data_IF_095121799531
#
_entry.id   IF_095121799531
#
_cell.length_a   1.000
_cell.length_b   1.000
_cell.length_c   1.000
_cell.angle_alpha   90.00
_cell.angle_beta   90.00
_cell.angle_gamma   90.00
#
_symmetry.space_group_name_H-M   'P 1'
#
loop_
_entity.id
_entity.type
_entity.pdbx_description
1 polymer ?
#
# COMPACT_ATOMS: atom_id res chain seq x y z
N UNK A 1 7.34 -4.89 20.47
CA UNK A 1 5.92 -3.90 20.74
C UNK A 1 5.15 -3.97 20.28
N UNK A 2 3.80 -4.12 20.92
CA UNK A 2 2.73 -4.39 20.04
C UNK A 2 2.64 -2.83 18.96
N UNK A 3 2.25 -2.49 17.79
CA UNK A 3 1.83 -1.51 17.12
C UNK A 3 0.82 -0.74 17.68
N UNK A 4 0.83 -0.17 18.15
CA UNK A 4 -0.40 0.68 18.91
C UNK A 4 -1.42 1.56 17.98
N UNK A 5 -1.97 0.94 16.96
CA UNK A 5 -3.31 1.61 16.11
C UNK A 5 -3.81 2.63 17.31
N UNK A 6 -4.03 2.38 18.19
CA UNK A 6 -4.64 3.93 18.67
C UNK A 6 -3.74 5.17 18.72
N UNK A 7 -2.82 4.78 19.22
CA UNK A 7 -1.80 5.60 18.96
C UNK A 7 -1.53 6.47 17.27
N UNK A 8 -1.22 5.87 17.09
CA UNK A 8 -0.85 5.72 15.46
C UNK A 8 -2.11 6.82 15.14
N UNK A 9 -3.92 6.36 15.32
CA UNK A 9 -4.91 7.18 14.80
C UNK A 9 -5.10 8.30 15.67
N UNK A 10 -4.76 8.35 17.08
CA UNK A 10 -4.42 9.58 17.48
C UNK A 10 -3.64 10.59 16.99
N UNK A 11 -2.54 10.27 16.30
CA UNK A 11 -1.84 11.10 15.73
C UNK A 11 -1.94 11.56 14.40
N UNK A 12 -2.97 10.31 13.53
CA UNK A 12 -3.49 11.35 12.52
C UNK A 12 -4.73 11.79 12.49
N UNK A 13 -5.74 11.75 13.20
CA UNK A 13 -6.75 12.50 13.82
C UNK A 13 -6.62 14.08 14.38
N UNK A 14 -5.27 13.95 15.11
CA UNK A 14 -5.06 15.34 15.63
C UNK A 14 -4.34 16.25 14.83
N UNK A 15 -4.14 15.43 13.47
CA UNK A 15 -3.14 16.66 12.53
C UNK A 15 -4.44 17.37 11.79
N UNK A 16 -4.28 18.60 12.24
CA UNK A 16 -5.52 19.68 11.12
C UNK A 16 -5.18 19.07 9.98
N UNK A 17 -6.30 18.92 8.96
CA UNK A 17 -6.28 18.64 7.74
C UNK A 17 -5.70 19.99 7.15
N UNK A 18 -4.45 19.90 6.72
CA UNK A 18 -4.14 21.01 5.60
C UNK A 18 -4.93 20.58 4.59
N UNK A 19 -5.15 20.73 3.82
CA UNK A 19 -5.82 20.36 2.42
C UNK A 19 -5.06 21.30 1.55
N UNK A 20 -3.82 20.19 1.26
CA UNK A 20 -2.72 20.78 0.20
C UNK A 20 -3.52 20.97 -0.90
N UNK A 21 -2.88 21.93 -1.91
CA UNK A 21 -3.91 22.30 -3.38
C UNK A 21 -3.70 20.93 -3.88
N UNK A 22 -4.16 20.00 -4.51
CA UNK A 22 -4.70 19.82 -5.48
C UNK A 22 -3.32 19.11 -6.22
N UNK A 23 -2.50 17.97 -5.59
CA UNK A 23 -1.61 17.87 -6.89
C UNK A 23 -1.35 16.13 -6.24
N UNK A 24 -1.17 15.24 -7.64
CA UNK A 24 -0.37 14.08 -7.54
C UNK A 24 0.21 13.53 -6.29
N UNK A 25 -0.32 12.38 -5.76
CA UNK A 25 0.84 11.28 -4.91
C UNK A 25 1.77 11.01 -5.65
N UNK A 26 3.04 11.33 -4.69
CA UNK A 26 4.48 10.42 -5.82
C UNK A 26 4.88 9.56 -5.59
N UNK A 27 4.34 8.77 -4.82
CA UNK A 27 4.47 7.47 -3.74
C UNK A 27 5.42 8.07 -3.02
N UNK A 28 6.78 7.24 -2.98
CA UNK A 28 8.09 7.05 -1.43
C UNK A 28 8.29 8.42 -1.88
N UNK A 29 8.69 9.21 -2.97
CA UNK A 29 9.11 10.34 -3.44
C UNK A 29 7.99 11.60 -2.61
N UNK A 30 6.94 11.22 -1.79
CA UNK A 30 5.83 12.11 -1.52
C UNK A 30 6.53 12.42 0.09
N UNK A 31 6.48 13.60 0.28
CA UNK A 31 7.14 14.45 1.82
C UNK A 31 5.55 13.88 2.66
N UNK A 32 4.53 13.20 2.51
CA UNK A 32 3.54 12.95 2.87
C UNK A 32 2.71 11.60 2.83
N UNK A 33 3.47 10.17 3.17
CA UNK A 33 2.76 9.07 2.82
C UNK A 33 3.06 8.04 3.93
N UNK A 34 1.72 7.11 4.10
CA UNK A 34 2.29 5.99 4.48
C UNK A 34 2.89 4.56 3.91
N UNK A 35 4.16 3.90 3.98
CA UNK A 35 4.75 3.11 3.14
C UNK A 35 4.81 1.98 3.83
N UNK A 36 4.98 1.11 2.98
CA UNK A 36 4.72 -0.40 3.50
C UNK A 36 5.75 -1.30 2.95
N UNK A 37 7.36 -2.01 3.73
CA UNK A 37 8.17 -1.98 2.99
C UNK A 37 8.45 -3.55 3.42
N UNK A 38 9.29 -4.44 2.62
CA UNK A 38 8.98 -6.03 2.87
C UNK A 38 7.93 -6.22 2.54
N UNK A 39 6.85 -6.03 1.80
CA UNK A 39 5.86 -6.51 1.78
C UNK A 39 5.64 -7.84 1.13
N UNK A 40 6.49 -8.51 0.36
CA UNK A 40 7.09 -9.35 -0.58
C UNK A 40 7.97 -9.82 -0.36
N UNK A 41 7.82 -11.53 -0.05
CA UNK A 41 9.85 -12.18 0.36
C UNK A 41 10.07 -11.89 -0.21
N UNK A 42 11.66 -11.26 -0.34
CA UNK A 42 12.97 -10.99 -0.94
C UNK A 42 13.22 -10.04 -1.98
N UNK A 43 12.07 -9.25 -2.18
CA UNK A 43 11.79 -7.92 -2.60
C UNK A 43 11.42 -6.45 -2.48
N UNK A 44 12.32 -5.56 -2.65
CA UNK A 44 12.41 -4.59 -2.60
C UNK A 44 11.01 -3.53 -3.18
N UNK A 45 9.95 -4.11 -3.34
CA UNK A 45 8.71 -3.66 -4.07
C UNK A 45 8.24 -2.80 -2.46
N UNK A 46 8.06 -1.43 -2.54
CA UNK A 46 7.47 -0.63 -1.31
C UNK A 46 5.74 -0.40 -1.89
N UNK A 47 4.69 -0.82 -0.75
CA UNK A 47 3.39 -0.07 -0.92
C UNK A 47 3.60 0.87 -0.44
N UNK A 48 2.65 1.98 -1.42
CA UNK A 48 2.76 3.19 -0.40
C UNK A 48 0.79 3.69 -0.58
N UNK A 49 0.74 4.46 0.37
CA UNK A 49 -0.45 5.12 0.36
C UNK A 49 -0.28 6.61 1.40
N UNK A 50 -1.06 7.48 0.60
CA UNK A 50 -0.76 9.34 1.23
C UNK A 50 -1.74 9.38 2.50
N UNK A 51 -0.74 10.42 3.11
CA UNK A 51 -1.40 10.20 4.71
C UNK A 51 -2.67 11.96 4.74
N UNK A 52 -2.65 12.43 3.91
CA UNK A 52 -2.95 13.52 3.71
C UNK A 52 -4.34 13.40 1.90
N UNK A 53 -5.41 14.23 2.50
CA UNK A 53 -6.50 14.16 1.01
C UNK A 53 -5.64 14.44 -0.09
N UNK A 54 -5.89 13.67 -1.30
CA UNK A 54 -5.35 14.40 -2.78
C UNK A 54 -6.40 13.95 -3.56
N UNK A 55 -6.83 14.64 -5.07
CA UNK A 55 -7.84 14.61 -5.79
C UNK A 55 -7.87 13.24 -6.41
N UNK A 56 -7.05 12.40 -6.16
CA UNK A 56 -7.14 10.99 -6.84
C UNK A 56 -7.48 9.70 -5.95
N UNK A 57 -8.11 10.00 -5.07
CA UNK A 57 -8.27 9.06 -3.66
C UNK A 57 -9.49 7.92 -3.75
N UNK A 58 -8.84 6.87 -3.07
CA UNK A 58 -7.21 6.79 -2.70
C UNK A 58 -7.03 6.24 -3.70
N UNK A 59 -5.17 6.68 -3.72
CA UNK A 59 -4.13 5.70 -4.43
C UNK A 59 -3.75 5.17 -3.51
N UNK A 60 -2.79 3.92 -4.01
CA UNK A 60 -2.10 3.10 -4.04
C UNK A 60 -1.14 3.52 -4.79
N UNK A 61 0.10 3.42 -4.46
CA UNK A 61 1.88 3.47 -5.15
C UNK A 61 2.24 2.04 -5.08
N UNK A 62 2.59 1.26 -6.06
CA UNK A 62 3.61 0.19 -5.67
C UNK A 62 4.90 0.21 -6.41
N UNK A 63 6.07 0.58 -5.92
CA UNK A 63 7.16 0.82 -6.54
C UNK A 63 8.20 -0.08 -6.45
N UNK A 64 9.01 -0.64 -7.39
CA UNK A 64 10.12 -1.17 -7.25
C UNK A 64 10.61 -1.82 -8.64
N UNK A 65 11.55 -3.47 -8.55
CA UNK A 65 12.02 -3.27 -9.81
C UNK A 65 11.10 -3.88 -10.85
N UNK A 66 11.08 -3.56 -12.39
CA UNK A 66 10.72 -3.39 -13.33
C UNK A 66 9.74 -4.97 -13.90
N UNK A 67 10.85 -6.10 -13.77
CA UNK A 67 10.11 -7.32 -13.41
C UNK A 67 9.39 -7.22 -12.70
N UNK A 68 9.69 -6.98 -11.24
CA UNK A 68 8.14 -7.30 -10.29
C UNK A 68 6.85 -6.54 -10.26
N UNK A 69 7.29 -5.17 -11.10
CA UNK A 69 6.09 -4.64 -11.47
C UNK A 69 5.36 -4.75 -12.31
N UNK A 70 6.08 -5.28 -13.13
CA UNK A 70 5.47 -6.29 -14.27
C UNK A 70 4.58 -6.90 -14.48
N UNK A 71 4.69 -7.81 -13.15
CA UNK A 71 4.49 -9.15 -12.65
C UNK A 71 3.26 -8.58 -11.60
N UNK A 72 3.37 -7.91 -10.47
CA UNK A 72 2.57 -7.25 -10.13
C UNK A 72 1.40 -6.93 -10.62
N UNK A 73 1.61 -5.99 -11.75
CA UNK A 73 0.07 -5.20 -12.71
C UNK A 73 -0.38 -6.18 -13.03
N UNK A 74 0.25 -7.36 -14.07
CA UNK A 74 -0.55 -8.55 -14.34
C UNK A 74 -1.77 -9.35 -12.81
N UNK A 75 -1.03 -9.21 -11.90
CA UNK A 75 -1.38 -10.03 -10.91
C UNK A 75 -2.41 -9.52 -10.51
N UNK A 76 -2.44 -8.18 -10.01
CA UNK A 76 -3.24 -7.10 -9.01
C UNK A 76 -4.38 -6.74 -10.04
N UNK A 77 -4.24 -6.76 -11.53
CA UNK A 77 -5.72 -6.74 -12.45
C UNK A 77 -7.03 -7.61 -12.32
N UNK A 78 -6.48 -8.70 -11.57
CA UNK A 78 -7.25 -9.43 -10.96
C UNK A 78 -8.37 -9.19 -9.70
N UNK A 79 -7.80 -7.57 -8.87
CA UNK A 79 -8.51 -7.37 -8.22
C UNK A 79 -9.82 -6.03 -8.63
N UNK A 80 -9.16 -5.81 -9.84
CA UNK A 80 -10.42 -4.79 -10.75
C UNK A 80 -11.05 -5.51 -11.64
N UNK A 81 -10.54 -6.55 -12.27
CA UNK A 81 -11.42 -7.05 -13.61
C UNK A 81 -12.76 -7.84 -12.77
N UNK A 82 -12.47 -8.54 -11.48
CA UNK A 82 -12.95 -9.18 -10.42
C UNK A 82 -13.96 -8.30 -9.67
N UNK A 83 -14.18 -7.25 -9.74
CA UNK A 83 -15.03 -5.99 -9.17
C UNK A 83 -14.70 -6.31 -7.73
N UNK A 84 -13.54 -6.44 -6.74
CA UNK A 84 -13.37 -7.00 -5.42
C UNK A 84 -13.58 -5.92 -4.97
N UNK A 85 -14.99 -5.98 -4.09
CA UNK A 85 -15.50 -4.80 -3.34
C UNK A 85 -15.77 -5.71 -1.96
N UNK A 86 -15.13 -4.99 -0.67
CA UNK A 86 -15.29 -4.96 0.51
C UNK A 86 -16.68 -4.29 0.93
N UNK A 87 -17.14 -4.32 2.20
CA UNK A 87 -17.86 -3.62 3.06
C UNK A 87 -17.39 -2.30 2.74
N UNK A 88 -16.16 -1.86 2.83
CA UNK A 88 -15.83 -0.50 2.90
C UNK A 88 -15.77 0.45 1.58
N UNK A 89 -15.18 -0.59 0.75
CA UNK A 89 -15.29 0.12 -0.59
C UNK A 89 -14.51 -0.90 -1.89
N UNK A 90 -14.38 -0.59 -2.95
CA UNK A 90 -14.00 -1.43 -4.51
C UNK A 90 -12.58 -0.78 -4.82
N UNK A 91 -11.74 -1.82 -5.47
CA UNK A 91 -11.09 -1.15 -6.39
C UNK A 91 -11.60 -1.10 -7.61
N UNK A 92 -11.21 0.73 -7.86
CA UNK A 92 -11.62 1.17 -8.44
C UNK A 92 -10.92 1.23 -10.37
N UNK A 93 -9.85 0.88 -10.37
CA UNK A 93 -8.17 1.37 -11.10
C UNK A 93 -7.28 0.89 -11.14
N UNK A 94 -6.04 0.16 -11.83
CA UNK A 94 -4.91 0.48 -11.85
C UNK A 94 -4.32 0.78 -13.11
N UNK A 95 -3.42 1.36 -12.93
CA UNK A 95 -2.19 2.29 -14.15
C UNK A 95 -1.19 1.58 -13.87
N UNK A 96 -0.01 1.18 -14.57
CA UNK A 96 1.09 0.97 -14.97
C UNK A 96 1.64 2.87 -15.33
N UNK A 97 1.97 3.68 -14.28
CA UNK A 97 2.90 4.67 -14.41
C UNK A 97 4.66 4.59 -15.33
N UNK A 98 4.82 3.45 -14.76
CA UNK A 98 6.42 3.27 -15.41
C UNK A 98 6.66 2.23 -15.33
N UNK A 99 8.04 1.27 -15.86
CA UNK A 99 8.50 0.33 -16.07
C UNK A 99 8.34 -0.24 -14.07
N UNK A 100 8.63 0.89 -13.33
CA UNK A 100 9.26 0.72 -11.69
C UNK A 100 7.77 1.11 -11.22
N UNK A 101 6.83 1.50 -11.65
CA UNK A 101 5.68 2.07 -10.41
C UNK A 101 4.31 1.57 -11.75
N UNK A 102 3.67 1.46 -10.45
CA UNK A 102 2.36 1.23 -10.35
C UNK A 102 1.26 1.94 -9.55
N UNK A 103 0.20 2.32 -9.97
CA UNK A 103 -1.21 3.00 -9.09
C UNK A 103 -2.40 2.62 -9.08
N UNK A 104 -2.83 1.71 -8.21
CA UNK A 104 -3.90 1.18 -7.92
C UNK A 104 -4.85 2.80 -7.23
N UNK A 105 -6.18 2.39 -7.61
CA UNK A 105 -7.60 3.38 -7.72
C UNK A 105 -8.48 2.54 -6.37
N UNK A 106 -8.94 2.94 -5.15
CA UNK A 106 -9.56 2.49 -4.08
C UNK A 106 -10.61 3.39 -4.02
N UNK A 107 -11.95 2.74 -4.03
CA UNK A 107 -13.33 4.06 -4.38
C UNK A 107 -13.77 3.57 -2.71
N UNK A 108 -12.96 4.18 -1.99
CA UNK A 108 -13.04 4.52 -0.10
C UNK A 108 -12.51 5.79 0.55
N UNK A 109 -13.00 5.82 1.47
CA UNK A 109 -12.78 6.76 2.58
C UNK A 109 -12.17 7.69 2.27
N UNK A 110 -12.25 9.10 3.37
CA UNK A 110 -11.70 10.23 3.33
C UNK A 110 -11.33 10.52 4.31
N UNK A 111 -10.64 10.12 5.10
CA UNK A 111 -10.14 10.04 6.59
C UNK A 111 -8.07 9.56 6.51
N UNK A 112 -7.35 10.06 6.77
CA UNK A 112 -5.71 9.42 7.56
C UNK A 112 -5.83 8.23 7.41
N UNK A 113 -6.78 7.97 8.58
CA UNK A 113 -6.78 6.64 9.14
C UNK A 113 -6.95 5.27 8.18
N UNK A 114 -8.05 5.66 7.35
CA UNK A 114 -8.54 4.98 6.09
C UNK A 114 -7.20 4.25 5.39
N UNK A 115 -6.71 5.27 5.16
CA UNK A 115 -5.38 4.55 4.46
C UNK A 115 -4.21 4.10 4.87
N UNK A 116 -3.99 3.94 6.22
CA UNK A 116 -3.88 2.99 6.99
C UNK A 116 -4.15 1.92 7.01
N UNK A 117 -5.33 1.43 7.06
CA UNK A 117 -6.25 0.41 7.05
C UNK A 117 -5.90 -0.23 5.81
N UNK A 118 -6.53 1.02 4.71
CA UNK A 118 -6.63 0.38 3.40
C UNK A 118 -4.87 -0.55 2.92
N UNK A 119 -4.04 -0.09 3.23
CA UNK A 119 -2.75 -0.76 3.04
C UNK A 119 -2.29 -1.76 4.03
N UNK A 120 -2.31 -1.81 5.49
CA UNK A 120 -2.28 -2.80 6.44
C UNK A 120 -2.84 -3.83 6.27
N UNK A 121 -4.18 -3.88 5.94
CA UNK A 121 -5.34 -4.91 5.91
C UNK A 121 -6.02 -5.10 4.27
N UNK A 122 -6.84 -3.90 3.89
CA UNK A 122 -7.33 -4.05 3.04
C UNK A 122 -6.20 -4.71 1.74
N UNK A 123 -5.62 -4.30 1.21
CA UNK A 123 -4.73 -4.12 -0.18
C UNK A 123 -4.38 -5.68 0.13
N UNK A 124 -3.36 -6.03 1.42
CA UNK A 124 -3.04 -7.03 1.88
C UNK A 124 -4.11 -8.31 1.45
N UNK A 125 -5.32 -8.53 2.42
CA UNK A 125 -6.12 -8.92 2.48
C UNK A 125 -6.54 -9.91 0.76
N UNK A 126 -6.47 -8.74 -0.03
CA UNK A 126 -7.00 -9.20 -1.16
C UNK A 126 -6.09 -9.42 -2.41
N UNK A 127 -4.40 -9.01 -2.14
CA UNK A 127 -3.64 -9.39 -2.66
C UNK A 127 -3.04 -11.14 -2.17
N UNK A 128 -3.52 -11.38 -1.41
CA UNK A 128 -3.47 -12.78 -0.48
C UNK A 128 -4.85 -13.49 -1.40
N UNK A 129 -5.96 -13.03 -1.01
CA UNK A 129 -7.06 -14.08 -1.63
C UNK A 129 -7.58 -14.12 -2.64
N UNK A 130 -7.36 -12.82 -3.55
CA UNK A 130 -7.96 -12.68 -5.05
C UNK A 130 -6.61 -12.51 -5.98
N UNK A 131 -5.76 -11.96 -5.63
CA UNK A 131 -4.55 -12.57 -6.50
C UNK A 131 -3.69 -13.40 -6.44
N UNK A 132 -3.60 -14.50 -5.11
CA UNK A 132 -2.73 -15.80 -4.47
C UNK A 132 -1.60 -15.24 -4.09
N UNK A 133 -1.05 -13.61 -4.02
CA UNK A 133 0.06 -13.57 -3.47
C UNK A 133 1.06 -13.75 -2.60
N UNK A 134 2.23 -14.39 -2.22
CA UNK A 134 2.64 -14.56 -0.98
C UNK A 134 3.12 -13.25 -0.46
N UNK A 135 2.43 -12.49 0.57
CA UNK A 135 3.14 -12.20 1.23
C UNK A 135 4.53 -12.43 2.36
N UNK A 136 5.13 -11.58 3.05
CA UNK A 136 6.20 -11.65 3.91
C UNK A 136 4.98 -11.82 5.52
N UNK A 137 5.74 -12.36 6.46
CA UNK A 137 4.81 -12.67 7.35
C UNK A 137 5.16 -11.56 8.89
N UNK A 138 5.62 -10.76 8.56
CA UNK A 138 6.17 -9.59 8.93
C UNK A 138 6.78 -7.92 7.68
N UNK A 139 6.22 -7.36 7.66
CA UNK A 139 6.34 -6.08 7.13
C UNK A 139 6.81 -4.83 7.82
N UNK A 140 7.60 -3.53 7.70
CA UNK A 140 7.82 -2.71 7.90
C UNK A 140 6.82 -1.12 7.76
N UNK A 141 5.62 -0.95 8.43
CA UNK A 141 5.59 0.41 8.39
C UNK A 141 5.94 1.76 8.63
N UNK A 142 6.31 2.33 7.66
CA UNK A 142 6.59 3.94 7.96
C UNK A 142 5.80 4.95 7.73
N UNK A 143 5.41 5.78 8.30
CA UNK A 143 4.67 6.90 8.46
C UNK A 143 5.83 8.49 8.24
N UNK A 144 5.50 9.10 6.58
CA UNK A 144 6.56 9.88 6.79
C UNK A 144 5.60 11.17 6.92
N UNK A 145 6.30 12.21 7.62
CA UNK A 145 5.19 13.71 7.41
C UNK A 145 6.58 14.78 7.40
N UNK A 146 6.24 15.66 6.16
CA UNK A 146 6.85 16.91 5.87
C UNK A 146 8.59 16.15 5.94
N UNK A 147 8.79 15.22 5.22
CA UNK A 147 10.15 14.17 4.96
C UNK A 147 10.75 13.76 6.32
N UNK A 148 9.92 14.20 7.41
CA UNK A 148 10.38 13.34 8.97
C UNK A 148 9.41 11.85 9.03
N UNK A 149 10.45 10.76 9.44
CA UNK A 149 9.55 9.41 9.63
C UNK A 149 8.35 9.76 11.29
N UNK A 150 7.40 10.25 11.20
CA UNK A 150 6.59 10.14 12.25
C UNK A 150 6.61 8.64 13.28
N UNK A 151 5.98 7.91 12.53
CA UNK A 151 6.37 6.23 12.67
C UNK A 151 7.01 5.71 12.17
N UNK A 152 7.50 4.42 12.77
CA UNK A 152 8.08 3.22 12.25
C UNK A 152 7.41 2.39 13.23
N UNK A 153 7.24 0.97 12.06
CA UNK A 153 6.63 0.05 12.99
C UNK A 153 6.47 -1.31 12.09
N UNK A 154 7.08 -2.37 13.01
CA UNK A 154 6.65 -3.79 12.25
C UNK A 154 5.17 -4.19 12.93
N UNK A 155 5.11 -4.47 11.05
CA UNK A 155 3.10 -5.02 11.30
C UNK A 155 3.15 -6.78 10.73
N UNK A 156 2.27 -7.11 11.39
CA UNK A 156 2.29 -8.67 11.29
C UNK A 156 1.42 -8.80 9.92
N UNK A 157 1.16 -9.75 9.28
CA UNK A 157 0.50 -10.50 8.29
C UNK A 157 -0.99 -10.12 9.20
N UNK A 158 -2.26 -9.62 8.19
CA UNK A 158 -3.48 -10.12 8.72
C UNK A 158 -3.90 -11.44 9.03
N UNK A 159 -4.10 -11.32 10.09
CA UNK A 159 -4.62 -12.10 10.51
C UNK A 159 -6.46 -13.17 10.40
N UNK A 160 -6.41 -14.70 10.04
CA UNK A 160 -7.37 -15.04 10.00
C UNK A 160 -7.37 -15.51 8.29
N UNK A 161 -6.75 -15.26 7.61
CA UNK A 161 -6.44 -15.46 6.18
C UNK A 161 -5.06 -16.46 5.67
N UNK A 162 -4.91 -17.27 5.19
CA UNK A 162 -4.18 -18.36 4.43
C UNK A 162 -3.40 -17.35 3.73
N UNK A 163 -1.72 -17.10 3.94
CA UNK A 163 -1.39 -16.39 3.30
C UNK A 163 -1.25 -17.22 2.01
N UNK A 164 -1.09 -16.09 0.53
CA UNK A 164 -0.95 -16.65 -0.61
C UNK A 164 0.21 -17.56 -1.19
N UNK A 165 0.08 -17.72 -2.32
CA UNK A 165 1.20 -18.88 -2.81
C UNK A 165 2.23 -18.68 -3.69
N UNK A 166 1.64 -17.43 -4.33
CA UNK A 166 2.52 -16.71 -6.18
C UNK A 166 3.80 -15.93 -5.13
N UNK A 167 4.65 -16.20 -5.26
CA UNK A 167 6.32 -15.78 -5.16
C UNK A 167 6.17 -14.54 -6.18
N UNK A 168 6.68 -13.71 -5.92
CA UNK A 168 7.49 -12.53 -6.98
C UNK A 168 8.53 -13.43 -7.28
N UNK A 169 9.09 -12.80 -8.72
CA UNK A 169 9.99 -13.43 -9.22
C UNK A 169 11.23 -12.72 -8.69
N UNK A 170 12.23 -13.57 -8.27
CA UNK A 170 13.36 -13.58 -7.86
C UNK A 170 14.41 -12.27 -8.62
N UNK A 171 14.65 -11.00 -7.85
CA UNK A 171 15.89 -10.38 -8.92
C UNK A 171 16.89 -11.18 -9.18
N UNK A 172 17.23 -11.29 -10.30
CA UNK A 172 18.26 -11.80 -11.02
C UNK A 172 19.62 -10.43 -10.57
N UNK A 173 20.08 -10.82 -9.90
CA UNK A 173 21.19 -10.01 -9.13
C UNK A 173 22.36 -10.78 -10.17
N UNK A 174 22.59 -10.17 -11.40
CA UNK A 174 23.68 -10.65 -11.76
C UNK A 174 24.87 -9.88 -11.27
N UNK A 175 25.59 -10.94 -10.96
CA UNK A 175 26.80 -10.92 -10.29
C UNK A 175 28.05 -10.55 -11.11
#
# INVERSE_FOLDING_TARGET
MAFDRVYLNELLKNRKRRIFASRPFLGLADDQRVALKDVFPGSSVVVSSPVDVFDSWPAIVLEGPESQINFLHNSLLKLVQRKVSSKKGSWGGIRQTSAEKIEMFFNYGKYPWERLLLIEDMFRRDAMLHADLKLSKMSDLEVVYNNKTAVFAHVPLPEGIENGKIELPAIAFLQ
#
